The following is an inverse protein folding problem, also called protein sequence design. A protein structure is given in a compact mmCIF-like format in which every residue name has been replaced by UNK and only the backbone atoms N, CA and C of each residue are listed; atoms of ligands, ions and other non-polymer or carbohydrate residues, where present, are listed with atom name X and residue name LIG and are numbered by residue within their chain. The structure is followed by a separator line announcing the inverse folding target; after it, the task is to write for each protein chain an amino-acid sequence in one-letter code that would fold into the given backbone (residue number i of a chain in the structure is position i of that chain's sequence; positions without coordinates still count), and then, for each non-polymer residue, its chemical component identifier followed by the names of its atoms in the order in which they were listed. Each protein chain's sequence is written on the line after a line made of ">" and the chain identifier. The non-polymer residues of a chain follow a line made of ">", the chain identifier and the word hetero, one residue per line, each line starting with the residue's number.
data_IF_198935297396
#
_entry.id   IF_198935297396
#
_cell.length_a   1.000
_cell.length_b   1.000
_cell.length_c   1.000
_cell.angle_alpha   90.00
_cell.angle_beta   90.00
_cell.angle_gamma   90.00
#
_symmetry.space_group_name_H-M   'P 1'
#
loop_
_entity.id
_entity.type
_entity.pdbx_description
1 polymer ?
#
# COMPACT_ATOMS: atom_id res chain seq x y z
N UNK A 1 -32.57 9.23 4.14
CA UNK A 1 -32.16 9.53 5.53
C UNK A 1 -32.51 8.29 6.67
N UNK A 2 -33.68 7.08 6.54
CA UNK A 2 -34.28 6.19 6.82
C UNK A 2 -32.24 5.32 6.73
N UNK A 3 -31.51 4.89 6.07
CA UNK A 3 -30.53 4.12 6.18
C UNK A 3 -29.55 4.77 6.88
N UNK A 4 -29.28 6.07 6.91
CA UNK A 4 -28.04 6.91 7.70
C UNK A 4 -28.40 6.96 9.25
N UNK A 5 -29.59 6.73 9.73
CA UNK A 5 -30.32 6.85 10.95
C UNK A 5 -30.08 5.33 11.46
N UNK A 6 -30.41 3.98 10.80
CA UNK A 6 -29.52 2.92 11.03
C UNK A 6 -28.33 2.48 11.16
N UNK A 7 -27.49 3.46 10.52
CA UNK A 7 -25.95 3.56 10.76
C UNK A 7 -25.50 3.75 12.05
N UNK A 8 -26.43 5.46 12.28
CA UNK A 8 -26.04 6.12 13.63
C UNK A 8 -26.85 5.08 14.52
N UNK A 9 -27.78 4.26 14.44
CA UNK A 9 -28.16 3.49 15.86
C UNK A 9 -27.14 2.65 16.04
N UNK A 10 -26.92 1.68 14.94
CA UNK A 10 -25.76 1.18 15.15
C UNK A 10 -24.21 1.37 15.57
N UNK A 11 -24.10 2.37 14.94
CA UNK A 11 -22.68 3.08 15.66
C UNK A 11 -22.98 3.51 17.23
N UNK A 12 -24.06 4.25 17.58
CA UNK A 12 -24.38 4.48 18.92
C UNK A 12 -24.68 3.62 19.96
N UNK A 13 -24.84 2.24 19.36
CA UNK A 13 -25.42 1.22 20.25
C UNK A 13 -23.47 0.29 20.35
N UNK A 14 -22.92 0.81 19.15
CA UNK A 14 -21.52 0.36 19.64
C UNK A 14 -20.57 1.07 20.59
N UNK A 15 -20.71 2.51 20.52
CA UNK A 15 -20.74 3.15 21.35
C UNK A 15 -20.83 3.56 22.51
N UNK A 16 -22.49 3.18 22.87
CA UNK A 16 -22.77 2.70 24.01
C UNK A 16 -22.55 1.67 24.79
N UNK A 17 -22.45 0.40 23.84
CA UNK A 17 -22.31 -0.43 24.58
C UNK A 17 -20.36 -0.15 25.09
N UNK A 18 -19.42 0.77 24.56
CA UNK A 18 -17.90 1.05 25.20
C UNK A 18 -18.68 2.16 26.39
N UNK A 19 -19.11 3.06 26.37
CA UNK A 19 -19.62 3.74 28.15
C UNK A 19 -20.26 2.19 29.18
N UNK A 20 -20.64 1.64 29.00
CA UNK A 20 -21.16 0.33 30.04
C UNK A 20 -20.30 -0.46 30.40
N UNK A 21 -18.98 -0.27 29.64
CA UNK A 21 -18.05 -1.43 29.60
C UNK A 21 -17.64 -1.68 31.81
N UNK A 22 -18.04 -0.79 32.09
CA UNK A 22 -17.03 -0.66 33.54
C UNK A 22 -18.58 -1.69 34.48
N UNK A 23 -20.21 -1.84 34.00
CA UNK A 23 -21.12 -2.69 34.83
C UNK A 23 -20.98 -3.58 34.03
N UNK A 24 -20.80 -4.09 32.41
CA UNK A 24 -21.58 -5.31 31.80
C UNK A 24 -20.43 -5.81 31.71
N UNK A 25 -18.42 -6.14 32.19
CA UNK A 25 -18.30 -6.56 32.43
C UNK A 25 -18.00 -7.60 33.28
N UNK A 26 -19.41 -7.05 34.38
CA UNK A 26 -19.93 -8.53 35.57
C UNK A 26 -20.44 -9.38 34.99
N UNK A 27 -20.73 -9.35 33.85
CA UNK A 27 -22.39 -10.01 33.07
C UNK A 27 -21.90 -10.29 31.71
N UNK A 28 -20.69 -11.24 32.06
CA UNK A 28 -20.53 -12.14 30.80
C UNK A 28 -21.14 -13.31 31.60
N UNK A 29 -22.05 -14.08 31.17
CA UNK A 29 -22.14 -15.19 31.58
C UNK A 29 -21.42 -16.41 30.99
N UNK A 30 -20.66 -16.40 31.68
CA UNK A 30 -19.53 -17.16 31.24
C UNK A 30 -20.34 -18.72 31.84
N UNK A 31 -20.34 -18.90 30.73
CA UNK A 31 -20.84 -20.79 30.86
C UNK A 31 -19.76 -21.19 31.52
N UNK A 32 -19.67 -22.08 32.80
CA UNK A 32 -18.50 -22.71 33.41
C UNK A 32 -18.65 -24.19 33.15
N UNK A 33 -19.83 -24.35 32.50
CA UNK A 33 -20.30 -25.96 32.52
C UNK A 33 -20.64 -26.73 31.35
N UNK A 34 -20.54 -27.06 30.33
CA UNK A 34 -20.61 -27.79 29.01
C UNK A 34 -22.10 -27.89 28.96
N UNK A 35 -23.22 -27.85 29.65
CA UNK A 35 -24.37 -27.52 29.50
C UNK A 35 -25.08 -26.41 29.75
N UNK A 36 -23.88 -25.42 30.52
CA UNK A 36 -24.55 -24.08 30.43
C UNK A 36 -24.19 -23.33 28.87
N UNK A 37 -22.84 -23.72 28.19
CA UNK A 37 -22.60 -23.28 27.42
C UNK A 37 -23.57 -23.43 26.16
N UNK A 38 -23.71 -24.86 25.82
CA UNK A 38 -24.96 -25.48 25.16
C UNK A 38 -26.58 -24.30 25.42
N UNK A 39 -26.63 -24.37 26.36
CA UNK A 39 -28.20 -23.67 26.60
C UNK A 39 -28.10 -22.61 26.60
N UNK A 40 -26.90 -21.72 26.38
CA UNK A 40 -26.85 -20.47 26.03
C UNK A 40 -26.99 -20.15 24.28
N UNK A 41 -26.05 -21.16 23.95
CA UNK A 41 -26.03 -21.12 22.25
C UNK A 41 -27.28 -21.74 22.11
N UNK A 42 -28.03 -22.55 22.50
CA UNK A 42 -29.65 -22.66 22.40
C UNK A 42 -30.19 -21.60 21.98
N UNK A 43 -30.47 -21.00 23.36
CA UNK A 43 -31.19 -19.47 23.37
C UNK A 43 -30.54 -18.25 22.61
N UNK A 44 -29.43 -17.82 22.53
CA UNK A 44 -28.78 -17.12 20.90
C UNK A 44 -29.44 -17.82 19.46
N UNK A 45 -29.59 -18.82 19.36
CA UNK A 45 -30.10 -19.37 18.23
C UNK A 45 -31.55 -19.12 18.13
N UNK A 46 -32.33 -19.48 19.14
CA UNK A 46 -33.86 -18.92 19.13
C UNK A 46 -33.83 -17.57 19.18
N UNK A 47 -33.02 -16.60 19.88
CA UNK A 47 -33.29 -15.33 20.02
C UNK A 47 -33.49 -14.63 18.58
N UNK A 48 -32.42 -15.27 17.13
CA UNK A 48 -31.83 -14.86 15.95
C UNK A 48 -32.93 -15.59 15.33
N UNK A 49 -33.99 -16.37 15.41
CA UNK A 49 -35.29 -17.05 14.83
C UNK A 49 -34.41 -18.45 14.11
N UNK A 50 -33.34 -18.49 14.51
CA UNK A 50 -32.65 -19.75 13.95
C UNK A 50 -32.71 -21.21 14.34
N UNK A 51 -32.93 -22.08 13.52
CA UNK A 51 -33.01 -23.67 14.33
C UNK A 51 -31.28 -24.02 14.45
N UNK A 52 -31.31 -24.13 15.78
CA UNK A 52 -30.16 -24.49 16.23
C UNK A 52 -30.45 -25.66 17.06
N UNK A 53 -29.23 -27.22 16.35
CA UNK A 53 -29.01 -28.16 17.41
C UNK A 53 -27.88 -28.37 17.82
N UNK A 54 -27.61 -29.05 19.01
CA UNK A 54 -26.21 -29.28 19.61
C UNK A 54 -26.02 -31.08 19.13
N UNK A 55 -24.64 -30.87 18.98
CA UNK A 55 -23.52 -31.62 18.69
C UNK A 55 -22.87 -32.21 19.85
N UNK A 56 -22.58 -32.78 20.80
CA UNK A 56 -21.33 -32.67 21.68
C UNK A 56 -20.82 -31.17 21.70
N UNK A 57 -19.97 -30.93 21.99
CA UNK A 57 -19.07 -29.50 21.95
C UNK A 57 -19.07 -28.79 20.90
N UNK A 58 -20.14 -28.84 19.96
CA UNK A 58 -20.81 -27.85 19.01
C UNK A 58 -22.33 -27.30 18.72
N UNK A 59 -22.19 -26.51 18.48
CA UNK A 59 -23.46 -26.22 18.16
C UNK A 59 -23.60 -25.31 16.77
N UNK A 60 -24.19 -26.02 16.31
CA UNK A 60 -25.23 -25.13 14.70
C UNK A 60 -26.38 -24.72 14.47
N UNK A 61 -26.02 -23.61 14.12
CA UNK A 61 -27.35 -22.74 14.27
C UNK A 61 -27.43 -22.15 12.50
N UNK A 62 -28.34 -22.88 12.26
CA UNK A 62 -29.26 -21.94 10.58
C UNK A 62 -30.22 -21.51 10.57
N UNK A 63 -30.45 -20.45 9.91
CA UNK A 63 -31.40 -19.41 9.73
C UNK A 63 -31.52 -18.50 8.85
N UNK A 64 -32.13 -17.17 8.72
CA UNK A 64 -31.81 -16.36 7.65
C UNK A 64 -31.50 -14.80 8.49
N UNK A 65 -30.72 -13.86 7.81
CA UNK A 65 -30.72 -12.53 8.74
C UNK A 65 -30.67 -11.32 7.56
N UNK A 66 -31.73 -11.02 7.73
CA UNK A 66 -32.15 -10.04 6.43
C UNK A 66 -32.36 -10.60 4.92
N UNK A 67 -33.39 -11.38 5.04
CA UNK A 67 -33.33 -12.48 3.69
C UNK A 67 -31.85 -12.99 3.21
N UNK A 68 -31.09 -13.08 4.37
CA UNK A 68 -29.88 -14.07 3.34
C UNK A 68 -29.60 -15.26 4.59
N UNK A 69 -29.27 -16.35 3.69
CA UNK A 69 -29.08 -17.94 4.41
C UNK A 69 -27.58 -18.12 5.18
N UNK A 70 -27.71 -18.11 6.98
CA UNK A 70 -26.98 -18.14 7.32
C UNK A 70 -26.57 -19.26 8.36
N UNK A 71 -24.96 -19.65 7.94
CA UNK A 71 -24.85 -20.80 8.91
C UNK A 71 -23.70 -20.57 9.71
N UNK A 72 -24.49 -20.76 10.92
CA UNK A 72 -23.23 -20.82 12.17
C UNK A 72 -22.72 -21.62 12.88
N UNK A 73 -21.80 -21.97 12.97
CA UNK A 73 -21.38 -23.25 12.99
C UNK A 73 -20.34 -22.68 14.81
N UNK A 74 -20.53 -23.12 15.70
CA UNK A 74 -20.17 -22.49 17.30
C UNK A 74 -19.37 -23.71 17.94
N UNK A 75 -18.22 -23.94 18.09
CA UNK A 75 -17.04 -25.27 18.83
C UNK A 75 -16.81 -24.33 19.95
N UNK A 76 -17.01 -24.92 20.84
CA UNK A 76 -16.47 -24.31 22.66
C UNK A 76 -15.67 -25.50 23.14
N UNK A 77 -15.00 -24.98 24.28
CA UNK A 77 -14.19 -25.31 24.91
C UNK A 77 -14.20 -24.99 26.10
N UNK A 78 -14.31 -25.63 28.00
CA UNK A 78 -14.27 -24.83 29.00
C UNK A 78 -12.65 -25.09 29.67
N UNK A 79 -12.01 -23.99 29.36
CA UNK A 79 -10.79 -23.90 30.13
C UNK A 79 -10.65 -22.85 30.91
N UNK A 80 -9.94 -23.41 32.50
CA UNK A 80 -9.87 -22.65 33.80
C UNK A 80 -11.95 -22.29 33.94
N UNK A 81 -12.49 -22.67 34.38
CA UNK A 81 -13.91 -22.83 34.24
C UNK A 81 -14.85 -21.50 33.05
N UNK A 82 -13.81 -21.54 32.09
CA UNK A 82 -14.55 -20.44 31.11
C UNK A 82 -14.74 -20.55 29.84
N UNK A 83 -15.87 -20.76 29.26
CA UNK A 83 -16.29 -21.33 27.85
C UNK A 83 -15.21 -20.42 26.77
N UNK A 84 -14.52 -20.99 26.24
CA UNK A 84 -13.84 -20.08 25.23
C UNK A 84 -14.83 -20.48 23.77
N UNK A 85 -15.15 -19.46 22.83
CA UNK A 85 -16.48 -19.95 22.03
C UNK A 85 -15.29 -19.76 20.49
N UNK A 86 -15.51 -20.66 19.80
CA UNK A 86 -14.67 -20.41 18.01
C UNK A 86 -15.84 -20.89 17.16
N UNK A 87 -15.92 -19.29 16.46
CA UNK A 87 -17.13 -18.99 15.62
C UNK A 87 -16.71 -19.32 14.42
N UNK A 88 -17.50 -20.29 13.63
CA UNK A 88 -17.54 -19.95 11.95
C UNK A 88 -18.50 -19.76 11.55
N UNK A 89 -19.06 -18.14 10.86
CA UNK A 89 -20.17 -18.16 10.36
C UNK A 89 -20.04 -17.93 8.83
N UNK A 90 -20.90 -18.13 8.07
CA UNK A 90 -21.27 -18.35 6.88
C UNK A 90 -22.25 -18.01 6.46
N UNK A 91 -22.17 -16.77 5.47
CA UNK A 91 -23.22 -15.82 4.81
C UNK A 91 -23.58 -16.23 3.61
N UNK A 92 -24.47 -16.98 2.99
CA UNK A 92 -24.56 -17.30 1.48
C UNK A 92 -24.89 -15.52 0.82
N UNK A 93 -24.23 -15.07 -0.15
CA UNK A 93 -24.26 -13.87 -0.85
C UNK A 93 -25.57 -13.85 -1.98
N UNK A 94 -26.34 -13.09 -2.01
CA UNK A 94 -27.54 -13.00 -2.83
C UNK A 94 -27.26 -12.77 -4.18
N UNK A 95 -26.13 -12.37 -4.86
CA UNK A 95 -25.36 -12.34 -5.92
C UNK A 95 -24.13 -12.91 -5.79
N UNK A 96 -23.34 -12.96 -7.08
CA UNK A 96 -22.18 -13.73 -7.37
C UNK A 96 -21.35 -12.12 -7.03
N UNK A 97 -20.17 -12.63 -5.86
CA UNK A 97 -18.93 -11.67 -5.69
C UNK A 97 -17.69 -11.52 -6.40
N UNK A 98 -17.27 -10.48 -6.17
CA UNK A 98 -15.80 -10.61 -7.23
C UNK A 98 -15.04 -11.49 -6.66
N UNK A 99 -14.07 -11.81 -7.31
CA UNK A 99 -12.89 -13.13 -6.82
C UNK A 99 -12.64 -13.37 -6.19
N UNK A 100 -12.11 -14.21 -5.02
CA UNK A 100 -11.88 -14.87 -4.08
C UNK A 100 -11.14 -13.49 -3.18
N UNK A 101 -11.52 -13.50 -2.19
CA UNK A 101 -10.04 -12.12 -1.17
C UNK A 101 -10.54 -12.56 0.23
N UNK A 102 -9.16 -11.75 1.29
CA UNK A 102 -9.58 -12.45 2.44
C UNK A 102 -8.85 -10.81 3.40
N UNK A 103 -9.68 -11.26 4.51
CA UNK A 103 -8.64 -10.23 5.57
C UNK A 103 -8.79 -10.79 6.37
N UNK A 104 -7.14 -10.91 7.29
CA UNK A 104 -6.60 -11.58 8.29
C UNK A 104 -5.88 -10.74 9.16
N UNK A 105 -6.50 -11.05 10.68
CA UNK A 105 -5.60 -10.92 11.91
C UNK A 105 -4.33 -10.69 10.89
N UNK A 106 -3.20 -9.93 11.99
CA UNK A 106 -1.53 -9.89 11.07
C UNK A 106 -0.88 -10.79 11.35
N UNK A 107 -1.22 -11.39 12.46
CA UNK A 107 -0.08 -12.43 13.00
C UNK A 107 -1.09 -13.78 12.49
N UNK A 108 -1.85 -13.93 11.69
CA UNK A 108 -2.42 -15.07 11.01
C UNK A 108 -2.35 -14.93 9.43
N UNK A 109 -1.88 -13.84 8.47
CA UNK A 109 -2.44 -13.36 7.39
C UNK A 109 -1.54 -14.59 6.38
N UNK A 110 -2.14 -15.15 5.79
CA UNK A 110 -1.17 -15.97 4.63
C UNK A 110 0.11 -15.18 4.22
N UNK A 111 1.15 -15.47 3.53
CA UNK A 111 2.21 -15.20 2.38
C UNK A 111 1.52 -14.53 1.43
N UNK A 112 1.80 -13.50 0.81
CA UNK A 112 1.45 -12.24 -0.35
C UNK A 112 0.34 -11.39 0.47
N UNK A 113 0.02 -11.68 1.32
CA UNK A 113 -0.90 -10.59 2.55
C UNK A 113 -0.32 -9.13 2.37
N UNK A 114 -0.99 -7.86 2.08
CA UNK A 114 -0.58 -6.69 1.99
C UNK A 114 -1.79 -5.72 2.83
N UNK A 115 -1.16 -4.34 2.71
CA UNK A 115 -2.04 -3.41 3.41
C UNK A 115 -2.74 -2.41 2.65
N UNK A 116 -4.23 -2.59 3.23
CA UNK A 116 -5.02 -1.54 2.05
C UNK A 116 -4.86 0.11 2.23
N UNK A 117 -3.88 0.56 3.05
CA UNK A 117 -3.48 1.62 3.04
C UNK A 117 -4.42 2.40 4.16
N UNK A 118 -5.46 2.09 4.64
CA UNK A 118 -6.53 2.93 5.70
C UNK A 118 -5.48 2.44 7.38
N UNK A 119 -4.83 3.46 7.76
CA UNK A 119 -4.12 2.78 9.19
C UNK A 119 -4.97 2.89 10.13
N UNK A 120 -6.13 2.44 10.16
CA UNK A 120 -7.02 2.02 11.18
C UNK A 120 -7.15 0.81 10.88
N UNK A 121 -7.19 0.08 10.12
CA UNK A 121 -7.39 -1.24 9.61
C UNK A 121 -5.83 -2.02 9.41
N UNK A 122 -4.90 -1.15 9.04
CA UNK A 122 -3.99 -1.89 9.00
C UNK A 122 -3.20 -2.06 10.32
N UNK A 123 -3.27 -1.14 11.10
CA UNK A 123 -2.71 -1.81 12.62
C UNK A 123 -3.37 -3.36 12.90
N UNK A 124 -3.99 -3.57 12.53
CA UNK A 124 -4.93 -5.09 13.25
C UNK A 124 -4.87 -5.52 11.81
N UNK A 125 -5.12 -5.32 10.48
CA UNK A 125 -5.57 -6.42 9.35
C UNK A 125 -4.93 -6.31 8.55
N UNK A 126 -4.71 -7.68 7.49
CA UNK A 126 -4.01 -7.40 6.36
C UNK A 126 -5.20 -8.17 5.31
N UNK A 127 -4.84 -7.62 4.11
CA UNK A 127 -5.76 -8.21 2.98
C UNK A 127 -5.03 -9.55 2.12
N UNK A 128 -5.50 -10.46 1.80
CA UNK A 128 -4.95 -11.20 0.56
C UNK A 128 -5.68 -11.06 -0.92
N UNK A 129 -5.67 -11.01 -1.82
CA UNK A 129 -6.13 -11.29 -2.79
C UNK A 129 -5.72 -10.15 -4.41
N UNK A 130 -6.42 -10.23 -5.13
CA UNK A 130 -6.12 -9.59 -6.08
C UNK A 130 -6.14 -8.00 -6.01
N UNK A 131 -5.19 -6.67 -5.66
CA UNK A 131 -5.56 -5.64 -5.44
C UNK A 131 -6.61 -4.77 -6.17
N UNK A 132 -6.80 -4.91 -7.53
CA UNK A 132 -8.14 -4.28 -8.29
C UNK A 132 -9.73 -5.23 -7.83
N UNK A 133 -9.77 -5.75 -7.07
CA UNK A 133 -11.10 -6.45 -6.59
C UNK A 133 -11.34 -6.11 -5.36
N UNK A 134 -10.42 -6.51 -4.48
CA UNK A 134 -10.38 -5.80 -3.11
C UNK A 134 -10.36 -4.34 -2.94
N UNK A 135 -9.79 -3.39 -3.58
CA UNK A 135 -9.62 -1.72 -3.60
C UNK A 135 -11.72 -1.40 -4.23
N UNK A 136 -11.90 -2.40 -5.31
CA UNK A 136 -13.36 -2.35 -5.53
C UNK A 136 -14.14 -2.24 -4.98
N UNK A 137 -14.32 -3.47 -3.99
CA UNK A 137 -15.22 -4.49 -3.10
C UNK A 137 -14.91 -3.71 -1.83
N UNK A 138 -14.10 -3.10 -1.48
CA UNK A 138 -13.72 -2.41 0.52
C UNK A 138 -13.82 -0.62 0.17
N UNK A 139 -14.92 -0.91 0.11
CA UNK A 139 -15.65 0.67 0.38
C UNK A 139 -15.17 1.12 1.79
N UNK A 140 -15.52 3.09 1.86
CA UNK A 140 -15.20 3.27 3.20
C UNK A 140 -16.44 2.89 4.04
N UNK A 141 -17.56 2.09 4.11
CA UNK A 141 -18.26 1.65 4.33
C UNK A 141 -18.44 0.39 4.95
N UNK A 142 -17.71 -0.68 3.76
CA UNK A 142 -16.90 -1.56 3.73
C UNK A 142 -15.76 -1.99 4.91
N UNK A 143 -14.61 -0.85 4.73
CA UNK A 143 -13.83 -0.64 5.90
C UNK A 143 -14.17 -0.73 7.39
N UNK A 144 -14.94 0.69 7.76
CA UNK A 144 -15.56 0.59 9.08
C UNK A 144 -16.90 -0.38 9.57
N UNK A 145 -17.36 -1.38 8.87
CA UNK A 145 -17.48 -2.48 9.50
C UNK A 145 -16.96 -3.70 9.39
N UNK A 146 -15.57 -3.64 8.59
CA UNK A 146 -14.48 -4.70 8.81
C UNK A 146 -13.65 -4.45 10.03
N UNK A 147 -13.70 -3.00 10.68
CA UNK A 147 -12.69 -2.68 12.00
C UNK A 147 -13.22 -3.21 13.05
N UNK A 148 -14.49 -3.65 13.27
CA UNK A 148 -15.73 -4.33 14.50
C UNK A 148 -15.14 -6.02 14.09
N UNK A 149 -14.64 -6.53 13.33
CA UNK A 149 -14.36 -7.56 12.67
C UNK A 149 -12.66 -8.38 13.49
N UNK A 150 -12.54 -8.60 14.63
CA UNK A 150 -11.38 -9.26 15.19
C UNK A 150 -11.52 -10.83 15.06
N UNK A 151 -11.28 -11.13 13.47
CA UNK A 151 -11.28 -12.84 13.10
C UNK A 151 -10.61 -12.46 11.91
N UNK A 152 -10.95 -13.67 11.41
CA UNK A 152 -10.70 -13.87 9.67
C UNK A 152 -12.03 -13.94 8.79
N UNK A 153 -11.64 -13.03 8.21
CA UNK A 153 -12.79 -13.14 6.54
C UNK A 153 -12.34 -13.13 5.53
N UNK A 154 -13.19 -14.24 5.24
CA UNK A 154 -12.91 -14.89 3.42
C UNK A 154 -14.08 -14.45 2.58
N UNK A 155 -14.17 -14.28 1.39
CA UNK A 155 -14.91 -13.34 0.59
C UNK A 155 -14.93 -14.33 -0.33
N UNK A 156 -15.87 -15.83 -0.61
CA UNK A 156 -15.93 -16.34 -1.93
C UNK A 156 -17.16 -15.97 -2.88
N UNK A 157 -17.11 -16.55 -4.80
CA UNK A 157 -17.99 -16.32 -5.28
C UNK A 157 -19.20 -16.55 -4.79
N UNK A 158 -19.82 -16.90 -3.79
CA UNK A 158 -21.43 -17.77 -3.51
C UNK A 158 -21.41 -16.67 -1.83
N UNK A 159 -20.27 -16.70 -0.75
CA UNK A 159 -20.16 -16.75 0.42
C UNK A 159 -19.33 -15.86 0.79
N UNK A 160 -19.64 -15.26 2.18
CA UNK A 160 -18.67 -14.85 2.99
C UNK A 160 -18.60 -15.83 4.32
N UNK A 161 -17.15 -16.40 4.30
CA UNK A 161 -16.98 -17.40 5.63
C UNK A 161 -15.92 -16.30 6.67
N UNK A 162 -16.84 -16.34 8.03
CA UNK A 162 -15.74 -15.51 9.22
C UNK A 162 -15.59 -16.45 10.27
N UNK A 163 -14.08 -16.33 10.45
CA UNK A 163 -14.05 -17.05 11.52
C UNK A 163 -13.10 -16.22 12.94
N UNK A 164 -13.50 -16.68 13.92
CA UNK A 164 -13.08 -16.21 15.42
C UNK A 164 -12.87 -16.56 16.54
N UNK A 165 -12.43 -16.52 17.91
CA UNK A 165 -12.65 -16.51 19.10
C UNK A 165 -13.17 -15.48 20.11
N UNK A 166 -14.17 -15.59 20.09
CA UNK A 166 -15.13 -14.48 21.02
C UNK A 166 -16.15 -15.03 21.92
N UNK A 167 -16.31 -14.05 22.67
CA UNK A 167 -17.84 -14.93 23.85
C UNK A 167 -19.08 -14.80 23.12
N UNK A 168 -19.70 -15.37 23.48
CA UNK A 168 -21.51 -15.45 22.51
C UNK A 168 -21.87 -14.86 22.39
N UNK A 169 -21.93 -13.72 23.60
CA UNK A 169 -22.60 -12.50 23.49
C UNK A 169 -22.70 -11.74 22.05
N UNK A 170 -21.30 -11.93 21.62
CA UNK A 170 -20.99 -11.12 20.37
C UNK A 170 -22.12 -11.97 18.83
N UNK A 171 -22.56 -13.01 19.04
CA UNK A 171 -22.97 -13.83 18.19
C UNK A 171 -23.50 -12.97 17.05
N UNK A 172 -25.01 -12.54 17.93
CA UNK A 172 -25.99 -11.95 16.84
C UNK A 172 -25.60 -10.52 16.62
N UNK A 173 -25.13 -9.60 17.17
CA UNK A 173 -24.63 -8.12 16.18
C UNK A 173 -23.63 -8.56 15.35
N UNK A 174 -22.55 -9.53 15.36
CA UNK A 174 -21.72 -9.96 14.61
C UNK A 174 -22.25 -11.05 13.01
N UNK A 175 -23.24 -11.62 13.33
CA UNK A 175 -23.95 -12.21 12.48
C UNK A 175 -25.18 -11.22 11.11
N UNK A 176 -25.28 -10.00 12.08
CA UNK A 176 -26.23 -9.22 11.18
C UNK A 176 -25.17 -7.80 10.75
N UNK A 177 -23.95 -7.95 11.34
CA UNK A 177 -23.01 -7.36 10.57
C UNK A 177 -22.57 -7.73 9.47
N UNK A 178 -21.99 -8.99 9.80
CA UNK A 178 -21.71 -9.79 8.31
C UNK A 178 -22.83 -10.12 7.32
N UNK A 179 -23.97 -10.13 7.78
CA UNK A 179 -25.60 -10.40 6.93
C UNK A 179 -24.94 -9.00 5.70
N UNK A 180 -25.00 -7.38 6.53
CA UNK A 180 -24.86 -6.05 5.80
C UNK A 180 -23.61 -6.38 5.03
N UNK A 181 -22.44 -7.02 5.61
CA UNK A 181 -21.34 -6.79 4.79
C UNK A 181 -21.50 -8.01 3.14
N UNK A 182 -22.45 -8.82 3.48
CA UNK A 182 -22.82 -9.57 2.34
C UNK A 182 -23.69 -8.93 1.50
N UNK A 183 -24.77 -8.20 2.15
CA UNK A 183 -25.14 -7.38 0.98
C UNK A 183 -24.59 -6.23 0.48
N UNK A 184 -24.05 -5.58 0.87
CA UNK A 184 -22.99 -4.51 0.43
C UNK A 184 -22.18 -5.25 -0.56
N UNK A 185 -21.14 -6.34 -0.41
CA UNK A 185 -20.13 -6.39 -1.30
C UNK A 185 -21.03 -7.75 -2.29
N UNK A 186 -22.04 -8.13 -2.45
CA UNK A 186 -23.11 -8.27 -3.28
C UNK A 186 -23.46 -7.04 -4.79
N UNK A 187 -22.20 -6.41 -5.35
CA UNK A 187 -22.37 -5.34 -6.28
C UNK A 187 -22.00 -6.26 -7.11
N UNK A 188 -21.84 -5.62 -8.53
CA UNK A 188 -21.38 -6.27 -9.88
C UNK A 188 -20.59 -7.20 -9.61
N UNK A 189 -20.20 -8.37 -10.21
CA UNK A 189 -19.59 -9.22 -10.03
C UNK A 189 -18.21 -8.78 -10.91
N UNK A 190 -18.06 -7.95 -11.66
CA UNK A 190 -16.95 -7.54 -12.56
C UNK A 190 -16.22 -6.23 -12.00
N UNK A 191 -14.88 -6.16 -11.96
CA UNK A 191 -14.44 -5.01 -12.00
C UNK A 191 -14.40 -3.89 -12.97
N UNK A 192 -15.07 -2.82 -12.91
CA UNK A 192 -14.65 -2.04 -14.30
C UNK A 192 -13.89 -1.03 -13.67
N UNK A 193 -13.49 -0.39 -15.33
CA UNK A 193 -12.25 1.14 -14.61
C UNK A 193 -13.65 2.30 -14.20
N UNK A 194 -15.15 1.78 -14.54
CA UNK A 194 -15.83 3.15 -14.21
C UNK A 194 -16.07 3.10 -12.44
N UNK A 195 -15.95 1.60 -12.01
CA UNK A 195 -16.25 1.01 -10.39
C UNK A 195 -14.80 2.02 -9.65
N UNK A 196 -13.63 1.36 -10.67
CA UNK A 196 -12.69 2.09 -9.83
C UNK A 196 -12.68 3.30 -9.82
N UNK A 197 -12.85 4.33 -10.95
CA UNK A 197 -12.36 5.38 -11.07
C UNK A 197 -13.58 6.31 -10.34
N UNK A 198 -14.70 6.10 -9.93
CA UNK A 198 -15.97 6.21 -8.80
C UNK A 198 -15.19 6.15 -7.66
N UNK A 199 -14.65 4.93 -7.41
CA UNK A 199 -13.65 5.14 -5.62
C UNK A 199 -12.80 5.61 -5.75
N UNK A 200 -11.66 5.96 -6.46
CA UNK A 200 -10.77 7.01 -6.54
C UNK A 200 -11.15 8.09 -6.21
N UNK A 201 -12.12 8.62 -6.80
CA UNK A 201 -13.17 10.40 -6.24
C UNK A 201 -13.67 10.13 -5.26
N UNK A 202 -14.45 9.05 -4.94
CA UNK A 202 -14.84 9.20 -3.20
C UNK A 202 -14.09 9.03 -2.06
N UNK A 203 -12.65 8.59 -2.63
CA UNK A 203 -12.53 7.65 -1.37
C UNK A 203 -11.39 8.93 -0.58
N UNK A 204 -11.50 8.87 0.61
CA UNK A 204 -10.86 10.03 1.72
C UNK A 204 -9.50 9.88 2.14
N UNK A 205 -9.17 8.41 1.86
CA UNK A 205 -8.06 7.75 2.53
C UNK A 205 -6.64 8.06 1.38
N UNK A 206 -6.06 8.77 1.11
CA UNK A 206 -4.63 9.27 0.19
C UNK A 206 -3.80 7.42 -0.40
N UNK A 207 -3.82 6.93 0.68
CA UNK A 207 -3.15 5.58 0.25
C UNK A 207 -3.80 4.81 -0.66
N UNK A 208 -4.79 4.83 -0.21
CA UNK A 208 -6.79 4.40 -0.81
C UNK A 208 -6.74 4.56 -1.81
N UNK A 209 -6.79 6.15 -1.94
CA UNK A 209 -6.71 6.57 -3.15
C UNK A 209 -5.43 5.98 -4.45
N UNK A 210 -4.08 6.15 -3.86
CA UNK A 210 -3.25 5.77 -4.73
C UNK A 210 -3.33 4.46 -5.17
N UNK A 211 -4.06 3.20 -4.39
CA UNK A 211 -4.48 2.12 -5.21
C UNK A 211 -5.49 1.51 -5.86
N UNK A 212 -6.81 2.64 -5.83
CA UNK A 212 -7.27 2.87 -6.34
C UNK A 212 -6.90 3.37 -8.01
N UNK A 213 -6.29 4.26 -8.22
CA UNK A 213 -5.59 4.80 -9.27
C UNK A 213 -4.16 3.59 -9.91
N UNK A 214 -4.24 3.31 -8.81
CA UNK A 214 -2.88 1.95 -9.03
C UNK A 214 -3.82 0.54 -9.99
N UNK A 215 -4.50 0.04 -9.55
CA UNK A 215 -5.40 -0.51 -10.17
C UNK A 215 -5.80 -0.59 -11.19
N UNK A 216 -6.55 1.08 -10.87
CA UNK A 216 -7.08 1.65 -12.50
C UNK A 216 -6.08 1.66 -13.77
N UNK A 217 -5.01 2.22 -13.39
CA UNK A 217 -3.95 2.24 -14.29
C UNK A 217 -3.40 0.70 -15.05
N UNK A 218 -3.08 0.20 -13.87
CA UNK A 218 -2.92 -1.27 -14.06
C UNK A 218 -3.73 -2.31 -14.73
N UNK A 219 -4.83 -2.09 -14.68
CA UNK A 219 -5.84 -3.54 -15.50
C UNK A 219 -6.18 -2.65 -16.47
N UNK A 220 -6.17 -0.96 -16.58
CA UNK A 220 -6.80 -0.21 -17.81
C UNK A 220 -6.66 0.75 -18.30
N UNK A 221 -5.13 0.27 -18.61
CA UNK A 221 -4.28 1.87 -18.96
C UNK A 221 -4.13 2.55 -19.98
N UNK A 222 -5.53 2.01 -21.03
CA UNK A 222 -5.67 2.96 -22.28
C UNK A 222 -7.49 3.66 -21.87
N UNK A 223 -8.05 2.82 -21.15
CA UNK A 223 -9.41 3.15 -21.01
C UNK A 223 -9.81 5.03 -20.56
N UNK A 224 -10.49 5.43 -21.28
CA UNK A 224 -10.95 6.56 -20.78
C UNK A 224 -11.28 7.31 -19.08
N UNK A 225 -11.74 6.27 -18.60
CA UNK A 225 -11.75 6.31 -17.36
C UNK A 225 -10.01 6.34 -16.77
N UNK A 226 -9.32 6.00 -16.78
CA UNK A 226 -8.12 5.40 -16.12
C UNK A 226 -7.61 6.71 -16.90
N UNK A 227 -7.71 7.36 -18.12
CA UNK A 227 -7.12 8.77 -18.39
C UNK A 227 -7.78 9.84 -17.50
N UNK A 228 -8.78 9.70 -17.71
CA UNK A 228 -9.51 10.77 -16.68
C UNK A 228 -9.20 10.52 -15.06
N UNK A 229 -8.93 9.35 -14.73
CA UNK A 229 -8.51 9.18 -13.36
C UNK A 229 -7.10 9.91 -13.05
N UNK A 230 -6.47 9.53 -14.42
CA UNK A 230 -4.81 9.93 -14.10
C UNK A 230 -4.84 11.49 -14.30
N UNK A 231 -5.55 12.69 -14.68
CA UNK A 231 -5.71 13.95 -15.03
C UNK A 231 -6.48 14.39 -13.89
N UNK A 232 -7.41 13.63 -12.96
CA UNK A 232 -7.69 14.16 -11.51
C UNK A 232 -6.47 14.06 -10.86
N UNK A 233 -5.93 12.89 -10.79
CA UNK A 233 -4.75 12.57 -9.65
C UNK A 233 -3.62 13.14 -9.98
N UNK A 234 -3.63 13.95 -11.23
CA UNK A 234 -2.54 15.88 -11.37
C UNK A 234 -2.37 16.46 -9.91
N UNK A 235 -3.88 16.45 -9.63
CA UNK A 235 -4.19 17.38 -8.55
C UNK A 235 -4.66 17.01 -7.46
N UNK A 236 -4.22 15.74 -7.34
CA UNK A 236 -4.83 15.14 -5.81
C UNK A 236 -3.88 15.84 -4.91
N UNK A 237 -4.45 15.94 -3.47
CA UNK A 237 -3.53 16.50 -2.28
C UNK A 237 -2.55 15.35 -2.20
N UNK A 238 -2.42 14.25 -2.50
CA UNK A 238 -1.51 13.10 -1.95
C UNK A 238 -0.45 13.26 -3.05
N UNK A 239 0.47 13.98 -2.45
CA UNK A 239 2.14 13.25 -3.87
C UNK A 239 2.00 12.57 -3.85
N UNK A 240 2.12 10.94 -3.32
CA UNK A 240 2.01 9.87 -3.86
C UNK A 240 0.68 9.22 -5.55
N UNK A 241 -0.25 10.15 -5.12
CA UNK A 241 -1.33 9.77 -6.02
C UNK A 241 -0.85 10.93 -6.95
N UNK A 242 -0.21 12.00 -7.13
CA UNK A 242 0.26 12.73 -8.12
C UNK A 242 1.20 12.49 -8.71
N UNK A 243 2.30 11.60 -8.46
CA UNK A 243 3.36 10.98 -8.93
C UNK A 243 3.08 10.35 -9.71
N UNK A 244 1.81 8.93 -9.23
CA UNK A 244 1.31 7.90 -10.36
C UNK A 244 0.72 8.28 -11.48
N UNK A 245 -0.09 9.61 -11.15
CA UNK A 245 -1.36 10.12 -12.44
C UNK A 245 0.35 10.41 -12.87
N UNK A 246 1.27 11.01 -12.93
CA UNK A 246 1.96 11.76 -13.76
C UNK A 246 2.47 10.88 -14.63
N UNK A 247 3.07 9.75 -13.73
CA UNK A 247 4.26 9.14 -14.15
C UNK A 247 3.49 8.40 -15.61
N UNK A 248 1.70 8.15 -15.55
CA UNK A 248 1.00 7.21 -16.65
C UNK A 248 1.01 8.12 -17.57
N UNK A 249 0.75 9.63 -17.51
CA UNK A 249 0.27 10.58 -18.53
C UNK A 249 1.62 11.07 -19.47
N UNK A 250 3.06 10.35 -18.84
CA UNK A 250 4.04 10.87 -19.71
C UNK A 250 4.17 12.23 -19.94
N UNK A 251 4.40 12.97 -20.90
CA UNK A 251 4.25 14.14 -21.11
C UNK A 251 3.22 15.48 -20.27
N UNK A 252 2.28 15.24 -20.30
CA UNK A 252 1.47 15.54 -19.93
C UNK A 252 1.11 15.91 -18.47
N UNK A 253 1.90 14.92 -17.17
CA UNK A 253 2.74 14.35 -16.53
C UNK A 253 3.63 15.55 -16.03
N UNK A 254 4.62 15.90 -16.94
CA UNK A 254 6.22 16.23 -16.77
C UNK A 254 6.06 17.42 -16.24
N UNK A 255 5.05 18.55 -15.56
CA UNK A 255 5.03 19.43 -14.99
C UNK A 255 4.69 18.88 -13.74
N UNK A 256 4.06 18.19 -13.63
CA UNK A 256 4.15 17.50 -12.06
C UNK A 256 5.02 17.06 -11.33
N UNK A 257 5.46 16.11 -12.33
CA UNK A 257 6.82 15.46 -12.06
C UNK A 257 8.20 16.21 -12.04
N UNK A 258 8.29 17.53 -12.61
CA UNK A 258 9.22 18.62 -11.97
C UNK A 258 8.96 18.87 -10.48
N UNK A 259 7.78 19.44 -10.43
CA UNK A 259 7.37 20.44 -9.47
C UNK A 259 7.17 19.15 -8.27
N UNK A 260 7.04 18.22 -8.48
CA UNK A 260 8.01 16.92 -7.24
C UNK A 260 9.11 16.41 -6.95
N UNK A 261 9.79 16.99 -7.80
CA UNK A 261 11.39 16.55 -7.68
C UNK A 261 12.28 18.03 -6.88
N UNK A 262 11.27 19.29 -7.17
CA UNK A 262 11.67 20.16 -6.66
C UNK A 262 11.57 20.66 -5.21
N UNK A 263 10.57 19.80 -4.54
CA UNK A 263 9.87 20.05 -3.24
C UNK A 263 10.81 19.56 -2.13
N UNK A 264 10.88 20.00 -1.84
CA UNK A 264 12.20 19.65 -0.49
C UNK A 264 10.93 19.42 0.86
N UNK A 265 9.34 19.46 0.78
CA UNK A 265 9.01 19.13 1.69
C UNK A 265 8.28 17.74 1.60
N UNK A 266 9.01 16.81 0.66
CA UNK A 266 8.65 15.50 0.44
C UNK A 266 9.70 14.57 0.63
N UNK A 267 9.41 13.33 0.99
CA UNK A 267 10.35 12.20 1.13
C UNK A 267 11.08 11.96 0.26
N UNK A 268 12.27 11.60 0.00
CA UNK A 268 13.44 11.66 -0.76
C UNK A 268 13.30 10.46 -1.69
N UNK A 269 12.49 9.42 -1.37
CA UNK A 269 11.87 8.35 -1.78
C UNK A 269 10.89 8.66 -3.26
N UNK A 270 10.34 9.66 -2.81
CA UNK A 270 9.00 10.06 -3.71
C UNK A 270 9.56 11.01 -4.44
N UNK A 271 10.52 12.21 -4.29
CA UNK A 271 11.39 12.81 -5.29
C UNK A 271 12.12 11.95 -6.22
N UNK A 272 12.62 11.13 -5.83
CA UNK A 272 13.59 10.15 -6.81
C UNK A 272 12.70 9.45 -7.50
N UNK A 273 11.72 8.93 -7.00
CA UNK A 273 10.61 8.37 -8.15
C UNK A 273 9.80 9.40 -8.73
N UNK A 274 9.67 10.96 -9.03
CA UNK A 274 9.73 11.28 -9.58
C UNK A 274 10.58 11.65 -10.70
N UNK A 275 11.87 11.85 -10.57
CA UNK A 275 12.70 11.83 -11.00
C UNK A 275 13.33 10.87 -12.21
N UNK A 276 13.04 9.78 -11.82
CA UNK A 276 12.63 8.61 -12.67
C UNK A 276 11.67 8.59 -13.86
N UNK A 277 10.30 9.21 -13.26
CA UNK A 277 9.59 9.21 -14.06
C UNK A 277 9.61 10.71 -15.02
N UNK A 278 10.57 11.15 -15.02
CA UNK A 278 11.29 12.64 -16.32
C UNK A 278 11.78 11.83 -17.35
N UNK A 279 11.23 12.03 -18.31
CA UNK A 279 12.29 12.03 -19.75
C UNK A 279 13.91 12.85 -19.39
N UNK A 280 14.65 12.20 -19.06
CA UNK A 280 15.75 13.46 -18.90
C UNK A 280 16.54 14.10 -20.25
N UNK A 281 15.66 14.47 -21.22
CA UNK A 281 16.84 14.84 -22.23
C UNK A 281 16.93 16.11 -22.63
N UNK A 282 15.45 17.24 -21.58
CA UNK A 282 15.55 18.58 -21.87
C UNK A 282 14.97 19.52 -20.13
N UNK A 283 15.46 19.02 -19.52
CA UNK A 283 15.58 20.10 -18.12
C UNK A 283 16.61 20.12 -17.13
N UNK A 284 17.45 21.49 -17.20
CA UNK A 284 18.25 21.44 -16.71
C UNK A 284 18.19 21.34 -15.20
N UNK A 285 17.18 22.07 -14.64
CA UNK A 285 16.47 21.75 -13.24
C UNK A 285 16.62 20.39 -12.96
N UNK A 286 15.80 19.52 -13.37
CA UNK A 286 16.03 18.36 -13.11
C UNK A 286 17.48 17.90 -13.19
N UNK A 287 18.41 18.15 -13.92
CA UNK A 287 20.12 17.67 -13.47
C UNK A 287 20.46 18.55 -13.04
N UNK A 288 19.88 19.60 -12.64
CA UNK A 288 20.49 20.58 -11.21
C UNK A 288 20.20 19.73 -9.74
N UNK A 289 18.73 19.20 -9.58
CA UNK A 289 18.45 18.48 -8.37
C UNK A 289 18.83 16.89 -8.58
N UNK A 290 19.70 16.31 -9.59
CA UNK A 290 19.99 15.18 -9.64
C UNK A 290 21.94 15.79 -9.30
N UNK A 291 22.12 16.65 -9.44
CA UNK A 291 23.07 16.91 -9.12
C UNK A 291 23.22 17.09 -7.72
N UNK A 292 22.42 17.82 -6.74
CA UNK A 292 22.58 17.98 -5.34
C UNK A 292 21.73 16.78 -4.85
N UNK A 293 21.16 16.00 -5.04
CA UNK A 293 20.94 14.72 -4.64
C UNK A 293 22.31 13.70 -4.74
N UNK A 294 22.79 13.48 -5.55
CA UNK A 294 23.71 12.99 -5.87
C UNK A 294 25.08 13.15 -5.05
N UNK A 295 25.40 14.70 -4.50
CA UNK A 295 25.84 15.32 -3.08
C UNK A 295 25.50 14.89 -1.86
N UNK A 296 24.24 14.39 -1.85
CA UNK A 296 23.40 13.63 0.00
C UNK A 296 24.74 13.11 0.16
N UNK A 297 24.65 12.96 1.65
CA UNK A 297 25.56 12.14 2.27
C UNK A 297 25.20 10.68 2.99
N UNK A 298 23.36 10.45 2.76
CA UNK A 298 22.76 9.22 2.46
C UNK A 298 23.07 8.24 1.23
N UNK A 299 23.21 6.86 1.29
CA UNK A 299 23.70 6.39 0.14
C UNK A 299 22.05 5.94 -0.77
N UNK A 300 20.89 5.40 -0.07
CA UNK A 300 19.79 5.36 -0.25
C UNK A 300 19.30 6.30 -1.37
N UNK A 301 20.00 8.05 -0.84
CA UNK A 301 19.41 8.87 -2.17
C UNK A 301 20.50 9.10 -2.86
N UNK A 302 22.04 9.20 -2.90
CA UNK A 302 23.09 9.47 -3.51
C UNK A 302 23.37 8.55 -5.12
N UNK A 303 23.21 7.28 -4.56
CA UNK A 303 23.17 6.11 -5.43
C UNK A 303 22.19 6.06 -6.19
N UNK A 304 20.52 5.92 -6.34
CA UNK A 304 19.80 6.76 -7.37
C UNK A 304 20.21 7.58 -8.21
N UNK A 305 20.48 8.72 -7.42
CA UNK A 305 20.69 10.21 -8.22
C UNK A 305 21.60 9.80 -9.50
N UNK A 306 23.03 9.67 -8.47
CA UNK A 306 24.15 9.09 -9.49
C UNK A 306 23.77 8.23 -10.55
N UNK A 307 22.68 7.03 -10.27
CA UNK A 307 22.43 6.33 -11.59
C UNK A 307 21.34 6.85 -12.61
N UNK A 308 21.03 7.53 -12.56
CA UNK A 308 19.86 8.32 -13.06
C UNK A 308 20.99 9.28 -14.15
N UNK A 309 21.84 10.28 -13.56
CA UNK A 309 22.75 10.79 -14.09
C UNK A 309 24.03 9.99 -14.73
N UNK A 310 24.07 8.60 -14.50
CA UNK A 310 24.98 7.85 -15.45
C UNK A 310 24.11 7.81 -16.97
N UNK A 311 23.06 7.27 -16.68
CA UNK A 311 22.17 7.29 -17.80
C UNK A 311 21.65 8.16 -18.99
N UNK A 312 21.65 9.61 -17.80
CA UNK A 312 21.00 11.04 -18.57
C UNK A 312 21.82 12.09 -18.70
N UNK A 313 22.66 12.12 -17.57
CA UNK A 313 23.53 13.43 -16.85
C UNK A 313 24.05 13.71 -18.37
N UNK A 314 24.16 15.30 -18.48
CA UNK A 314 25.14 15.36 -19.41
C UNK A 314 26.75 15.36 -19.30
N UNK A 315 28.07 15.61 -20.41
CA UNK A 315 29.07 15.67 -20.09
C UNK A 315 29.96 16.42 -19.22
N UNK A 316 29.09 17.97 -18.67
CA UNK A 316 29.66 18.23 -17.49
C UNK A 316 29.46 17.75 -16.24
N UNK A 317 28.11 16.67 -16.00
CA UNK A 317 28.24 16.11 -14.55
C UNK A 317 29.31 15.25 -14.71
N UNK A 318 30.75 14.32 -14.89
CA UNK A 318 31.42 13.86 -15.10
C UNK A 318 32.08 14.79 -13.78
N UNK A 319 32.56 15.83 -13.48
CA UNK A 319 33.11 16.54 -12.83
C UNK A 319 32.66 16.17 -11.44
N UNK A 320 31.31 16.61 -11.22
CA UNK A 320 30.78 16.37 -10.23
C UNK A 320 30.78 14.55 -9.65
N UNK A 321 30.88 13.71 -10.47
CA UNK A 321 31.13 12.00 -10.51
C UNK A 321 32.30 11.69 -10.13
N UNK A 322 33.51 12.54 -10.43
CA UNK A 322 34.89 11.97 -10.08
C UNK A 322 35.00 12.86 -8.77
N UNK A 323 34.33 13.46 -8.55
CA UNK A 323 34.88 14.31 -7.17
C UNK A 323 33.88 13.83 -6.06
N UNK A 324 32.75 12.90 -6.45
CA UNK A 324 32.19 11.83 -5.50
C UNK A 324 32.87 10.33 -5.21
N UNK A 325 33.53 10.26 -6.27
CA UNK A 325 34.33 9.13 -6.39
C UNK A 325 35.67 9.10 -5.48
N UNK A 326 36.29 10.34 -5.49
CA UNK A 326 37.77 10.33 -4.36
C UNK A 326 37.65 10.61 -2.68
N UNK A 327 36.38 11.47 -2.89
CA UNK A 327 36.13 12.12 -1.64
C UNK A 327 35.99 10.68 -0.45
N UNK A 328 36.79 10.39 -0.06
CA UNK A 328 37.28 9.42 1.05
C UNK A 328 36.44 9.31 2.60
N UNK A 329 35.63 10.92 2.58
CA UNK A 329 34.90 10.88 3.72
C UNK A 329 33.15 10.38 3.49
N UNK A 330 32.96 10.65 2.09
CA UNK A 330 31.58 9.41 1.66
C UNK A 330 31.90 8.16 1.48
N UNK A 331 30.42 7.57 1.80
CA UNK A 331 29.74 5.83 2.22
C UNK A 331 30.98 5.09 1.17
N UNK A 332 31.50 4.41 1.56
CA UNK A 332 32.22 3.56 0.05
C UNK A 332 30.98 2.93 -1.08
N UNK A 333 29.97 2.48 -0.78
CA UNK A 333 28.43 2.59 -1.96
C UNK A 333 28.23 4.09 -2.95
N UNK A 334 28.23 4.98 -2.15
CA UNK A 334 28.03 6.30 -2.85
C UNK A 334 29.37 6.35 -3.55
N UNK A 335 31.08 6.37 -3.63
CA UNK A 335 32.09 6.03 -4.16
C UNK A 335 31.97 5.46 -5.78
N UNK A 336 31.68 4.01 -5.11
CA UNK A 336 31.03 3.07 -6.00
C UNK A 336 30.24 3.89 -6.83
N UNK A 337 29.43 3.62 -6.80
CA UNK A 337 28.05 4.30 -7.52
C UNK A 337 28.53 5.29 -8.18
N UNK A 338 29.05 6.22 -8.06
CA UNK A 338 30.14 7.38 -8.73
C UNK A 338 30.82 7.03 -9.51
N UNK A 339 31.86 6.23 -9.13
CA UNK A 339 32.47 5.85 -10.53
C UNK A 339 32.16 5.00 -11.42
N UNK A 340 31.12 4.03 -11.16
CA UNK A 340 30.48 3.02 -11.97
C UNK A 340 29.40 4.47 -12.91
N UNK A 341 29.04 5.22 -12.60
CA UNK A 341 27.77 6.41 -12.25
C UNK A 341 29.01 6.90 -13.87
N UNK A 342 29.83 7.14 -13.49
CA UNK A 342 30.94 8.02 -14.48
C UNK A 342 31.76 7.15 -15.66
N UNK A 343 31.62 6.20 -15.64
CA UNK A 343 32.14 5.22 -16.59
C UNK A 343 31.13 4.71 -18.03
N UNK A 344 30.45 4.93 -17.09
CA UNK A 344 28.61 4.64 -18.05
C UNK A 344 28.44 5.54 -18.94
N UNK A 345 28.51 6.98 -18.17
CA UNK A 345 28.30 8.38 -18.81
C UNK A 345 29.56 8.23 -19.65
N UNK A 346 30.41 8.41 -19.79
CA UNK A 346 31.83 8.10 -20.16
C UNK A 346 31.54 7.48 -21.51
N UNK A 347 31.72 6.49 -21.86
CA UNK A 347 30.94 5.29 -22.41
C UNK A 347 29.99 5.44 -23.83
N UNK A 348 28.93 6.89 -23.23
CA UNK A 348 27.82 7.28 -24.62
C UNK A 348 28.17 8.04 -25.01
N UNK A 349 29.68 8.51 -25.04
CA UNK A 349 30.52 9.57 -25.74
C UNK A 349 31.52 8.59 -26.48
N UNK A 350 31.23 7.99 -27.78
CA UNK A 350 32.05 7.18 -28.29
C UNK A 350 33.68 7.79 -28.84
N UNK A 351 33.46 9.17 -28.63
CA UNK A 351 34.87 9.89 -29.53
C UNK A 351 35.65 10.08 -28.00
N UNK A 352 35.28 10.10 -26.73
CA UNK A 352 35.87 9.75 -25.76
C UNK A 352 36.68 8.56 -25.25
N UNK A 353 37.93 7.72 -26.35
CA UNK A 353 38.40 6.84 -25.85
C UNK A 353 38.23 6.57 -24.31
N UNK A 354 38.57 5.26 -23.88
CA UNK A 354 38.88 4.82 -22.49
C UNK A 354 40.50 5.18 -21.84
N UNK A 355 40.60 6.25 -20.81
CA UNK A 355 41.72 6.80 -20.60
C UNK A 355 42.19 8.34 -21.64
N UNK A 356 41.49 8.98 -22.11
CA UNK A 356 41.01 10.26 -23.02
C UNK A 356 40.64 11.22 -21.29
N UNK A 357 40.49 10.97 -20.40
CA UNK A 357 39.27 11.48 -19.32
C UNK A 357 40.56 10.31 -18.03
N UNK A 358 41.82 10.55 -17.59
CA UNK A 358 42.52 10.08 -16.69
C UNK A 358 42.25 10.62 -15.60
N UNK A 359 41.22 10.60 -14.55
CA UNK A 359 41.49 10.99 -13.39
C UNK A 359 43.12 10.64 -12.54
N UNK A 360 44.03 11.28 -13.17
CA UNK A 360 45.05 11.06 -12.31
C UNK A 360 45.25 11.51 -11.15
N UNK A 361 44.96 10.31 -9.67
CA UNK A 361 45.12 10.48 -8.57
C UNK A 361 45.66 12.10 -8.09
N UNK A 362 45.79 12.63 -7.50
CA UNK A 362 45.95 14.27 -7.29
C UNK A 362 46.92 14.28 -6.20
N UNK A 363 48.47 14.27 -6.97
CA UNK A 363 49.20 14.66 -5.88
C UNK A 363 48.89 16.46 -5.36
N UNK A 364 48.51 15.93 -3.80
CA UNK A 364 48.44 16.91 -3.02
C UNK A 364 48.72 18.50 -3.30
N UNK A 365 49.89 18.84 -3.99
CA UNK A 365 50.70 20.27 -4.47
C UNK A 365 49.59 20.99 -6.00
N UNK A 366 49.11 20.07 -6.99
CA UNK A 366 48.84 20.24 -7.77
C UNK A 366 47.60 19.94 -8.81
N UNK A 367 46.15 20.04 -8.67
CA UNK A 367 45.63 19.69 -9.39
C UNK A 367 45.59 20.75 -11.19
N UNK A 368 45.66 19.34 -12.14
CA UNK A 368 46.18 19.82 -13.41
C UNK A 368 45.13 18.83 -14.04
N UNK A 369 44.15 19.05 -14.72
CA UNK A 369 43.35 18.57 -15.63
C UNK A 369 44.21 18.07 -17.12
N UNK A 370 44.43 17.08 -17.08
CA UNK A 370 45.19 16.52 -18.44
C UNK A 370 44.27 15.76 -19.27
N UNK A 371 44.48 16.88 -20.47
CA UNK A 371 43.68 16.79 -21.95
C UNK A 371 44.13 16.09 -22.84
N UNK A 372 44.24 14.78 -23.12
CA UNK A 372 45.14 14.14 -24.27
C UNK A 372 44.34 14.26 -25.37
N UNK A 373 45.32 14.31 -26.47
CA UNK A 373 45.17 14.69 -27.95
C UNK A 373 44.52 13.65 -28.46
N UNK A 374 43.53 14.30 -29.69
CA UNK A 374 43.28 12.81 -30.82
C UNK A 374 44.54 11.67 -30.89
N UNK A 375 45.88 12.04 -30.72
CA UNK A 375 46.78 11.25 -30.95
C UNK A 375 47.27 10.30 -29.80
N UNK A 376 47.11 10.85 -28.25
CA UNK A 376 47.21 9.95 -27.30
C UNK A 376 48.47 10.74 -26.65
N UNK A 377 48.95 11.99 -26.73
CA UNK A 377 49.94 12.61 -26.38
C UNK A 377 49.46 13.23 -25.30
N UNK A 378 50.50 12.54 -23.92
CA UNK A 378 50.26 13.73 -22.89
C UNK A 378 51.21 14.73 -22.78
N UNK A 379 50.67 15.87 -23.16
CA UNK A 379 50.86 17.49 -23.33
C UNK A 379 51.35 17.67 -21.54
N UNK A 380 52.98 17.23 -20.97
CA UNK A 380 53.20 18.19 -20.00
C UNK A 380 53.57 19.29 -20.39
N UNK A 381 52.84 20.45 -19.42
CA UNK A 381 53.46 21.71 -19.70
C UNK A 381 55.11 21.86 -18.92
N UNK A 382 55.79 21.99 -19.98
CA UNK A 382 57.41 22.02 -19.21
C UNK A 382 57.45 22.91 -18.52
N UNK A 383 57.76 23.12 -16.72
CA UNK A 383 57.46 24.05 -15.89
C UNK A 383 59.00 24.86 -16.31
N UNK A 384 58.73 25.78 -16.40
CA UNK A 384 59.82 27.21 -16.88
C UNK A 384 60.97 27.15 -16.11
N UNK A 385 62.13 26.02 -16.52
CA UNK A 385 63.83 26.86 -16.02
C UNK A 385 63.56 28.04 -15.17
N UNK A 386 63.79 28.06 -13.98
CA UNK A 386 63.97 29.15 -13.20
C UNK A 386 65.47 29.09 -13.14
N UNK A 387 66.79 29.43 -13.43
CA UNK A 387 68.01 29.84 -13.03
C UNK A 387 68.97 28.84 -14.22
#
# INVERSE_FOLDING_TARGET
>A
MDLLLDLLHGLLALIGLERRRDDESSAFAVARTHHEAEALLLRLGERMGFHARASGQQVIMQGAQDGLPVLVNVSYQIVGGQARFHLNIEVESPAPLLAPWGVYPHDSAPPGSWTLGDPRLDESLKVAGEDAVVVTAVDSLVRDLMLGLAGTLEVRRDRISFRATRAATFLVPLVAQLAGLASRLAVSPEVSAEALLNRFRSEPVAEVRERCLAALLTRFPEAPDALNGARRGLRDASSRVRLRAAQHLGEEGHFVLRGLVASDRLDQGLRLAAARGLDPFDDDALLAELDRQAKDSEPEVAVPALRILSRFGPIGSLGTLAGLSEDRSRHPWIRDAARQAAVRLQARFPSARPGHLSLVEPDPASGRLSLSDAEGRLSLDDADDVE
#
